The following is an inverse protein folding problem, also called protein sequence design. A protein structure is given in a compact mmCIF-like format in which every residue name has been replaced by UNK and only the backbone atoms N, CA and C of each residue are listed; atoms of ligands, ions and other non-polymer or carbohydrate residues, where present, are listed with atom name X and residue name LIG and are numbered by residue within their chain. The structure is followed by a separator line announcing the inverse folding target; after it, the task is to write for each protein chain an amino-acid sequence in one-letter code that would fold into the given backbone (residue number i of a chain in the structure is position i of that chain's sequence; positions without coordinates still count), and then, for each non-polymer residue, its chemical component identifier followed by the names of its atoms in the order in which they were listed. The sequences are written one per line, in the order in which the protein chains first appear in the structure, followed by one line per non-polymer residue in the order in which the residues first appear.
data_IF_944999576973
#
_entry.id   IF_944999576973
#
_cell.length_a   1.000
_cell.length_b   1.000
_cell.length_c   1.000
_cell.angle_alpha   90.00
_cell.angle_beta   90.00
_cell.angle_gamma   90.00
#
_symmetry.space_group_name_H-M   'P 1'
#
loop_
_entity.id
_entity.type
_entity.pdbx_description
1 polymer ?
#
# COMPACT_ATOMS: atom_id res chain seq x y z
N UNK A 1 -1.03 -22.34 2.66
CA UNK A 1 0.13 -23.01 1.92
C UNK A 1 0.54 -22.61 0.50
N UNK A 2 -0.21 -22.91 0.05
CA UNK A 2 0.09 -22.91 -1.78
C UNK A 2 0.36 -21.54 -2.36
N UNK A 3 -1.03 -20.78 -1.48
CA UNK A 3 -1.22 -19.08 -2.12
C UNK A 3 -0.07 -18.13 -2.00
N UNK A 4 0.41 -18.67 -0.55
CA UNK A 4 1.47 -18.08 0.38
C UNK A 4 2.80 -17.75 -0.64
N UNK A 5 2.95 -19.35 -0.43
CA UNK A 5 4.37 -19.68 -1.67
C UNK A 5 4.48 -19.46 -2.69
N UNK A 6 3.17 -19.30 -3.67
CA UNK A 6 3.37 -18.73 -5.06
C UNK A 6 3.00 -17.14 -5.14
N UNK A 7 2.87 -16.55 -3.83
CA UNK A 7 2.75 -14.88 -3.87
C UNK A 7 4.63 -14.54 -3.45
N UNK A 8 5.05 -15.45 -2.48
CA UNK A 8 6.45 -15.50 -1.79
C UNK A 8 7.42 -15.55 -3.34
N UNK A 9 7.32 -16.13 -4.20
CA UNK A 9 7.71 -16.36 -5.40
C UNK A 9 7.53 -14.87 -7.10
N UNK A 10 6.24 -14.69 -6.66
CA UNK A 10 5.84 -13.71 -7.77
C UNK A 10 4.51 -13.23 -7.00
N UNK A 11 4.49 -11.72 -6.84
CA UNK A 11 3.39 -10.78 -5.72
C UNK A 11 2.01 -10.71 -6.70
N UNK A 12 2.77 -11.14 -8.47
CA UNK A 12 1.07 -10.78 -9.24
C UNK A 12 0.21 -12.25 -9.34
N UNK A 13 0.93 -13.00 -8.30
CA UNK A 13 -0.36 -14.50 -7.65
C UNK A 13 -1.25 -13.87 -6.93
N UNK A 14 -0.99 -12.68 -6.26
CA UNK A 14 -2.07 -12.06 -5.59
C UNK A 14 -3.35 -11.40 -6.92
N UNK A 15 -3.12 -11.15 -7.70
CA UNK A 15 -4.05 -10.72 -8.75
C UNK A 15 -4.97 -11.86 -9.11
N UNK A 16 -4.19 -13.36 -9.03
CA UNK A 16 -5.32 -14.29 -9.49
C UNK A 16 -5.78 -15.01 -8.28
N UNK A 17 -5.22 -14.53 -6.86
CA UNK A 17 -5.97 -15.24 -6.25
C UNK A 17 -7.72 -15.45 -5.61
N UNK A 18 -8.18 -16.09 -5.32
CA UNK A 18 -9.66 -16.50 -4.99
C UNK A 18 -10.27 -14.87 -3.71
N UNK A 19 -10.92 -14.12 -3.60
CA UNK A 19 -11.09 -12.51 -2.74
C UNK A 19 -10.57 -12.97 -1.46
N UNK A 20 -11.11 -13.68 -1.00
CA UNK A 20 -11.37 -14.58 0.24
C UNK A 20 -9.71 -14.49 0.74
N UNK A 21 -8.38 -14.47 -0.40
CA UNK A 21 -7.73 -14.90 0.09
C UNK A 21 -6.55 -13.61 0.13
N UNK A 22 -7.11 -12.37 -0.40
CA UNK A 22 -7.20 -11.03 -0.76
C UNK A 22 -7.12 -10.10 0.36
N UNK A 23 -7.89 -10.88 1.22
CA UNK A 23 -8.46 -10.35 2.80
C UNK A 23 -7.20 -11.05 3.86
N UNK A 24 -6.61 -12.18 3.38
CA UNK A 24 -5.25 -12.88 4.04
C UNK A 24 -4.31 -11.70 4.47
N UNK A 25 -3.62 -11.69 5.75
CA UNK A 25 -2.94 -10.55 6.00
C UNK A 25 -1.79 -10.68 5.35
N UNK A 26 -0.96 -11.95 5.73
CA UNK A 26 0.24 -12.39 5.48
C UNK A 26 0.18 -12.78 3.95
N UNK A 27 -0.84 -13.29 2.89
CA UNK A 27 -0.56 -13.12 1.87
C UNK A 27 -0.23 -11.73 0.97
N UNK A 28 -1.40 -10.99 1.44
CA UNK A 28 -1.40 -9.51 0.82
C UNK A 28 -0.02 -8.58 1.19
N UNK A 29 0.71 -8.70 2.81
CA UNK A 29 1.88 -8.63 2.86
C UNK A 29 2.92 -8.66 2.44
N UNK A 30 3.15 -10.40 2.31
CA UNK A 30 4.29 -10.79 1.63
C UNK A 30 4.19 -10.34 -0.21
N UNK A 31 3.15 -10.41 -0.69
CA UNK A 31 3.18 -9.79 -2.00
C UNK A 31 3.35 -7.56 -1.94
N UNK A 32 3.14 -7.20 -1.52
CA UNK A 32 3.20 -5.65 -1.15
C UNK A 32 4.88 -5.45 -0.58
N UNK A 33 5.37 -6.51 0.39
CA UNK A 33 6.92 -6.32 0.47
C UNK A 33 7.18 -6.53 -0.77
N UNK A 34 7.34 -6.80 -1.81
CA UNK A 34 7.81 -6.98 -2.97
C UNK A 34 7.24 -6.38 -4.35
N UNK A 35 6.42 -5.83 -4.19
CA UNK A 35 5.64 -4.34 -4.89
C UNK A 35 4.69 -4.03 -4.53
N UNK A 36 4.73 -2.79 -3.83
CA UNK A 36 3.39 -1.83 -3.23
C UNK A 36 2.43 -1.51 -4.30
N UNK A 37 2.50 -1.99 -5.70
CA UNK A 37 0.97 -1.77 -6.56
C UNK A 37 0.32 -3.13 -5.96
N UNK A 38 0.93 -4.03 -5.63
CA UNK A 38 0.06 -5.14 -5.06
C UNK A 38 -1.07 -4.63 -4.63
N UNK A 39 -1.09 -3.78 -3.71
CA UNK A 39 -1.93 -3.14 -2.85
C UNK A 39 -3.12 -2.76 -3.47
N UNK A 40 -3.20 -2.90 -4.55
CA UNK A 40 -4.65 -2.93 -5.61
C UNK A 40 -5.13 -4.37 -6.14
N UNK A 41 -4.77 -5.43 -5.30
CA UNK A 41 -5.89 -6.50 -4.80
C UNK A 41 -6.12 -6.76 -3.61
N UNK A 42 -5.32 -5.94 -2.89
CA UNK A 42 -5.57 -6.44 -1.29
C UNK A 42 -7.54 -5.78 -1.05
N UNK A 43 -8.09 -6.58 0.33
CA UNK A 43 -9.02 -6.15 0.75
C UNK A 43 -9.44 -5.02 1.05
N UNK A 44 -10.68 -4.23 0.86
CA UNK A 44 -10.92 -2.78 1.23
C UNK A 44 -10.86 -2.68 2.71
N UNK A 45 -10.42 -3.54 3.65
CA UNK A 45 -10.26 -4.05 5.15
C UNK A 45 -9.02 -3.91 5.15
N UNK A 46 -8.17 -4.65 4.54
CA UNK A 46 -6.73 -4.69 4.51
C UNK A 46 -5.93 -3.44 4.03
N UNK A 47 -6.65 -2.13 3.14
CA UNK A 47 -6.43 -0.92 2.63
C UNK A 47 -6.83 -0.22 3.98
N UNK A 48 -7.03 -0.07 4.99
CA UNK A 48 -7.39 0.32 6.33
C UNK A 48 -6.11 0.17 7.14
N UNK A 49 -5.11 -0.77 6.83
CA UNK A 49 -3.88 -1.20 7.81
C UNK A 49 -2.76 -0.43 7.66
N UNK A 50 -2.66 0.03 8.66
CA UNK A 50 -1.38 1.14 8.42
C UNK A 50 -0.10 0.68 8.13
N UNK A 51 0.24 -0.42 8.81
CA UNK A 51 1.34 -1.32 8.12
C UNK A 51 1.16 -1.77 6.82
N UNK A 52 0.20 -2.70 6.52
CA UNK A 52 0.44 -2.73 4.90
C UNK A 52 0.61 -1.39 4.22
N UNK A 53 -0.40 -0.48 4.69
CA UNK A 53 0.03 1.05 3.64
C UNK A 53 1.51 2.05 3.66
N UNK A 54 2.05 1.57 4.64
CA UNK A 54 3.48 1.85 4.70
C UNK A 54 4.50 1.06 4.35
N UNK A 55 4.34 -0.37 4.43
CA UNK A 55 5.10 -1.38 3.60
C UNK A 55 4.96 -0.93 2.58
N UNK A 56 3.65 -0.98 1.56
CA UNK A 56 3.31 -1.02 0.11
C UNK A 56 3.93 0.43 -0.23
N UNK A 57 3.83 1.85 0.44
CA UNK A 57 4.78 2.94 0.19
C UNK A 57 5.71 3.36 0.55
N UNK A 58 6.51 2.53 1.49
CA UNK A 58 8.33 2.45 0.94
C UNK A 58 8.70 1.53 -0.31
N UNK A 59 7.73 0.83 -0.42
CA UNK A 59 7.86 -0.04 -2.35
C UNK A 59 7.79 0.73 -3.13
N UNK A 60 7.21 1.76 -3.13
CA UNK A 60 6.29 2.49 -4.51
C UNK A 60 5.43 3.60 -3.98
N UNK A 61 5.85 4.90 -4.07
CA UNK A 61 4.73 6.43 -3.72
C UNK A 61 3.75 5.81 -4.20
N UNK A 62 3.25 4.98 -5.27
CA UNK A 62 2.65 5.59 -6.34
C UNK A 62 1.18 4.47 -5.48
N UNK A 63 1.56 3.60 -4.52
CA UNK A 63 0.57 2.53 -4.27
C UNK A 63 -0.37 3.70 -2.74
N UNK A 64 0.18 4.79 -2.55
CA UNK A 64 -0.53 5.66 -2.13
C UNK A 64 -2.19 6.32 -2.71
N UNK A 65 -2.59 5.41 -4.25
CA UNK A 65 -3.22 6.23 -4.91
C UNK A 65 -4.55 5.01 -4.57
N UNK A 66 -4.22 3.82 -3.85
CA UNK A 66 -4.50 3.01 -3.48
C UNK A 66 -5.47 3.41 -2.32
N UNK A 67 -4.77 3.63 -1.44
CA UNK A 67 -5.39 4.17 -0.11
C UNK A 67 -6.47 4.73 0.23
N UNK A 68 -7.34 4.88 0.97
CA UNK A 68 -8.47 5.39 1.72
C UNK A 68 -7.89 6.80 1.91
N UNK A 69 -8.49 7.94 1.74
CA UNK A 69 -8.53 9.38 2.11
C UNK A 69 -7.36 9.74 3.89
N UNK A 70 -8.07 8.46 4.64
CA UNK A 70 -7.25 8.94 6.11
C UNK A 70 -5.79 8.10 6.14
N UNK A 71 -5.67 6.77 5.63
CA UNK A 71 -4.25 6.93 5.44
C UNK A 71 -3.37 7.69 4.24
N UNK A 72 -4.05 8.18 3.52
CA UNK A 72 -2.88 9.19 2.92
C UNK A 72 -2.96 10.55 3.39
N UNK A 73 -3.91 10.76 4.39
CA UNK A 73 -3.23 12.05 5.40
C UNK A 73 -2.90 11.38 6.89
N UNK A 74 -2.06 9.89 6.54
CA UNK A 74 -1.27 9.96 8.07
C UNK A 74 -0.17 10.52 7.62
N UNK A 75 0.70 11.16 8.55
CA UNK A 75 1.51 11.44 8.06
C UNK A 75 3.10 11.21 7.76
N UNK A 76 2.88 9.62 8.65
CA UNK A 76 4.42 8.88 8.26
C UNK A 76 4.19 8.30 6.93
N UNK A 77 3.12 7.98 6.32
CA UNK A 77 2.58 7.30 5.14
C UNK A 77 2.56 8.33 3.96
N UNK A 78 2.47 9.56 4.15
CA UNK A 78 2.17 10.94 3.62
C UNK A 78 4.04 11.43 2.84
N UNK A 79 4.86 11.42 4.25
CA UNK A 79 6.12 11.58 3.87
C UNK A 79 7.03 10.64 3.67
N UNK A 80 6.86 9.54 3.57
CA UNK A 80 7.80 8.26 2.91
C UNK A 80 7.30 8.56 1.52
N UNK A 81 5.67 8.82 0.86
CA UNK A 81 5.71 8.79 -0.34
C UNK A 81 6.70 9.99 -0.93
N UNK A 82 6.48 11.05 -0.15
CA UNK A 82 6.94 12.76 -0.94
C UNK A 82 8.18 12.40 -0.78
N UNK A 83 8.80 11.61 -0.02
CA UNK A 83 10.50 11.43 -0.12
C UNK A 83 10.94 11.16 -1.21
N UNK A 84 9.71 9.86 -1.48
CA UNK A 84 10.44 9.20 -3.29
C UNK A 84 9.84 10.20 -4.08
N UNK A 85 9.09 10.70 -4.46
CA UNK A 85 8.50 11.33 -5.21
C UNK A 85 7.62 12.49 -5.34
N UNK A 86 7.94 14.12 -5.79
CA UNK A 86 7.61 15.24 -5.41
C UNK A 86 5.69 14.84 -5.72
N UNK A 87 5.44 14.27 -6.84
CA UNK A 87 4.49 14.38 -7.39
C UNK A 87 2.93 13.70 -6.09
N UNK A 88 3.73 12.60 -5.49
CA UNK A 88 2.93 12.32 -4.00
C UNK A 88 1.78 13.36 -3.41
N UNK A 89 2.92 14.62 -3.14
CA UNK A 89 1.78 15.35 -2.98
C UNK A 89 0.58 15.76 -3.48
N UNK A 90 0.25 15.24 -4.64
CA UNK A 90 -0.92 15.70 -5.59
C UNK A 90 -2.10 14.21 -4.99
N UNK A 91 -1.30 13.11 -4.37
CA UNK A 91 -2.42 12.38 -3.77
C UNK A 91 -3.04 12.55 -2.14
N UNK A 92 -2.18 13.15 -1.60
CA UNK A 92 -2.16 13.31 -0.35
C UNK A 92 -3.35 14.88 0.02
N UNK A 93 -3.71 14.93 1.06
CA UNK A 93 -4.92 15.47 1.76
C UNK A 93 -4.79 17.08 1.83
N UNK A 94 -5.37 18.42 0.62
CA UNK A 94 -4.52 19.81 0.85
C UNK A 94 -4.52 19.76 2.13
N UNK A 95 -5.03 19.48 3.67
CA UNK A 95 -4.78 20.17 4.70
C UNK A 95 -3.51 19.51 5.47
N UNK A 96 -2.63 18.40 4.55
CA UNK A 96 -1.28 18.35 4.92
C UNK A 96 -0.05 18.53 3.72
N UNK A 97 -0.56 19.40 2.61
CA UNK A 97 0.22 20.08 1.87
C UNK A 97 1.09 21.13 2.24
N UNK A 98 0.43 21.98 2.90
CA UNK A 98 0.60 23.60 3.85
C UNK A 98 1.54 23.24 5.00
N UNK A 99 1.82 21.85 5.32
CA UNK A 99 2.61 21.35 6.30
C UNK A 99 3.95 21.20 6.05
N UNK A 100 4.32 22.00 7.25
CA UNK A 100 6.16 22.09 6.84
C UNK A 100 6.89 21.12 6.63
N UNK A 101 6.25 19.87 7.89
CA UNK A 101 7.02 18.81 8.35
C UNK A 101 6.98 17.62 6.76
N UNK A 102 5.90 17.77 5.90
CA UNK A 102 5.75 16.85 5.15
C UNK A 102 6.59 17.31 3.69
#
# INVERSE_FOLDING_TARGET
EFMLEAVENNWMALGYAHTSLRGDYDIVLAAVRQNGLALKYASAELLTDRVIAITAVQQDWQALRFLPSDLRGDLEVAHEAVRQHWHALELVPRKLRSDRSL
#
